data_IF_544770344792
#
_entry.id   IF_544770344792
#
_cell.length_a   1.000
_cell.length_b   1.000
_cell.length_c   1.000
_cell.angle_alpha   90.00
_cell.angle_beta   90.00
_cell.angle_gamma   90.00
#
_symmetry.space_group_name_H-M   'P 1'
#
loop_
_entity.id
_entity.type
_entity.pdbx_description
1 polymer ?
#
# COMPACT_ATOMS: atom_id res chain seq x y z
N UNK A 1 31.72 7.74 -14.65
CA UNK A 1 30.09 7.52 -15.14
C UNK A 1 29.19 9.24 -14.38
N UNK A 2 28.58 9.03 -15.05
CA UNK A 2 28.04 10.59 -14.40
C UNK A 2 26.79 9.69 -13.59
N UNK A 3 25.92 10.69 -12.66
CA UNK A 3 24.56 9.98 -12.03
C UNK A 3 23.45 9.94 -12.72
N UNK A 4 23.57 10.32 -14.41
CA UNK A 4 22.64 10.23 -14.78
C UNK A 4 22.64 8.96 -15.66
N UNK A 5 23.71 8.51 -16.01
CA UNK A 5 24.24 7.44 -16.39
C UNK A 5 23.88 5.91 -16.02
N UNK A 6 24.71 6.38 -14.44
CA UNK A 6 23.78 5.16 -13.58
C UNK A 6 22.56 5.08 -13.22
N UNK A 7 21.24 5.64 -13.26
CA UNK A 7 20.04 6.18 -13.51
C UNK A 7 19.53 5.82 -14.31
N UNK A 8 19.71 5.50 -15.52
CA UNK A 8 19.24 5.36 -16.72
C UNK A 8 19.89 3.71 -17.11
N UNK A 9 21.06 3.17 -16.21
CA UNK A 9 21.40 2.30 -16.31
C UNK A 9 20.89 1.26 -15.80
N UNK A 10 20.12 1.62 -14.61
CA UNK A 10 19.19 0.98 -13.60
C UNK A 10 18.15 1.01 -13.74
N UNK A 11 17.63 2.02 -14.45
CA UNK A 11 16.09 1.63 -15.20
C UNK A 11 16.02 0.60 -16.35
N UNK A 12 17.01 0.62 -17.30
CA UNK A 12 17.08 -0.15 -18.74
C UNK A 12 17.21 -1.76 -17.63
N UNK A 13 18.15 -1.57 -17.01
CA UNK A 13 17.57 -2.82 -15.88
C UNK A 13 16.76 -3.77 -15.35
N UNK A 14 16.07 -2.87 -14.90
CA UNK A 14 14.30 -2.89 -14.11
C UNK A 14 13.86 -3.37 -15.05
N UNK A 15 13.47 -2.79 -16.63
CA UNK A 15 12.80 -3.47 -17.41
C UNK A 15 13.30 -4.54 -18.21
N UNK A 16 14.62 -4.74 -18.40
CA UNK A 16 14.78 -5.89 -19.28
C UNK A 16 15.37 -7.56 -18.23
N UNK A 17 15.27 -7.10 -16.93
CA UNK A 17 15.34 -8.28 -16.14
C UNK A 17 13.79 -8.73 -15.72
N UNK A 18 14.41 -10.48 -15.85
CA UNK A 18 13.39 -11.77 -15.96
C UNK A 18 12.53 -11.40 -14.40
N UNK A 19 11.32 -11.16 -14.33
CA UNK A 19 10.49 -11.29 -13.08
C UNK A 19 10.38 -12.55 -12.76
N UNK A 20 10.92 -12.69 -11.36
CA UNK A 20 10.73 -14.28 -10.61
C UNK A 20 9.96 -13.95 -9.40
N UNK A 21 8.45 -15.21 -9.86
CA UNK A 21 7.08 -14.71 -9.20
C UNK A 21 7.05 -15.92 -8.08
N UNK A 22 6.72 -16.01 -6.89
CA UNK A 22 6.40 -16.92 -6.09
C UNK A 22 4.96 -16.99 -5.63
N UNK A 23 4.42 -18.52 -5.56
CA UNK A 23 2.58 -18.29 -5.00
C UNK A 23 3.00 -17.92 -3.41
N UNK A 24 2.17 -17.31 -2.72
CA UNK A 24 2.15 -16.91 -1.29
C UNK A 24 0.80 -17.27 -1.06
N UNK A 25 0.44 -17.72 -0.18
CA UNK A 25 -0.66 -17.60 1.19
C UNK A 25 -1.10 -16.65 1.92
N UNK A 26 -0.14 -15.88 2.10
CA UNK A 26 0.07 -14.46 3.10
C UNK A 26 0.65 -13.43 3.20
N UNK A 27 -0.26 -12.17 3.40
CA UNK A 27 0.23 -11.50 2.65
C UNK A 27 1.71 -11.03 2.83
N UNK A 28 2.66 -10.26 1.96
CA UNK A 28 3.95 -10.14 2.50
C UNK A 28 4.37 -9.24 2.99
N UNK A 29 5.00 -9.13 3.88
CA UNK A 29 6.15 -8.21 4.43
C UNK A 29 6.99 -7.43 4.23
N UNK A 30 7.72 -6.34 4.61
CA UNK A 30 8.95 -5.75 3.96
C UNK A 30 9.78 -6.66 3.59
N UNK A 31 10.07 -7.20 4.79
CA UNK A 31 11.71 -8.40 4.05
C UNK A 31 11.21 -9.79 3.34
N UNK A 32 9.76 -9.74 2.97
CA UNK A 32 9.44 -11.12 2.59
C UNK A 32 9.61 -11.19 0.78
N UNK A 33 9.76 -9.75 0.30
CA UNK A 33 9.59 -9.51 -1.18
C UNK A 33 11.35 -9.19 -1.31
N UNK A 34 12.34 -9.98 -2.26
CA UNK A 34 13.42 -10.09 -2.53
C UNK A 34 13.34 -8.82 -3.13
N UNK A 35 14.94 -7.80 -3.25
CA UNK A 35 15.47 -6.73 -3.86
C UNK A 35 15.46 -6.97 -5.44
N UNK A 36 15.09 -6.48 -6.66
CA UNK A 36 14.69 -6.57 -7.87
C UNK A 36 13.65 -6.97 -8.59
N UNK A 37 13.28 -7.89 -9.81
CA UNK A 37 12.05 -8.09 -10.26
C UNK A 37 11.41 -9.33 -9.67
N UNK A 38 11.18 -9.55 -8.22
CA UNK A 38 10.75 -10.13 -7.95
C UNK A 38 9.27 -9.83 -7.17
N UNK A 39 8.81 -11.20 -6.95
CA UNK A 39 6.66 -10.84 -7.31
C UNK A 39 6.12 -12.04 -6.29
N UNK A 40 5.08 -11.58 -5.47
CA UNK A 40 4.73 -12.81 -5.12
C UNK A 40 3.43 -12.59 -5.25
N UNK A 41 2.95 -13.75 -6.05
CA UNK A 41 1.24 -14.05 -6.24
C UNK A 41 0.45 -14.48 -5.30
N UNK A 42 -0.83 -14.09 -5.14
CA UNK A 42 -1.44 -14.09 -4.41
C UNK A 42 -3.12 -13.82 -5.32
N UNK A 43 -3.84 -15.35 -4.38
CA UNK A 43 -5.02 -15.24 -4.59
C UNK A 43 -5.84 -14.37 -3.36
N UNK A 44 -6.11 -12.98 -3.22
CA UNK A 44 -7.03 -12.89 -2.04
C UNK A 44 -8.15 -11.61 -2.68
N UNK A 45 -8.87 -11.62 -1.32
CA UNK A 45 -9.82 -10.34 -1.76
C UNK A 45 -9.14 -8.91 -0.76
N UNK A 46 -9.48 -8.04 -1.67
CA UNK A 46 -8.73 -6.84 -0.94
C UNK A 46 -10.21 -5.81 -0.74
N UNK A 47 -10.23 -5.26 0.33
CA UNK A 47 -11.29 -4.14 0.69
C UNK A 47 -10.30 -2.96 0.83
N UNK A 48 -11.21 -1.78 0.76
CA UNK A 48 -10.64 -0.62 0.38
C UNK A 48 -11.99 0.18 0.86
N UNK A 49 -11.65 0.94 1.80
CA UNK A 49 -12.28 2.40 2.48
C UNK A 49 -11.46 3.36 2.88
N UNK A 50 -12.11 4.55 1.97
CA UNK A 50 -11.39 5.42 2.03
C UNK A 50 -12.92 6.78 2.71
N UNK A 51 -12.43 7.87 3.67
CA UNK A 51 -12.81 9.44 4.50
C UNK A 51 -12.81 10.51 3.33
N UNK A 52 -13.92 10.25 1.99
CA UNK A 52 -13.74 10.93 1.32
C UNK A 52 -13.54 12.31 1.52
N UNK A 53 -12.79 13.81 0.73
CA UNK A 53 -12.34 14.83 1.02
C UNK A 53 -11.07 15.05 2.61
N UNK A 54 -11.16 14.01 2.80
CA UNK A 54 -10.16 14.14 4.03
C UNK A 54 -9.19 14.94 4.47
N UNK A 55 -8.49 14.94 2.82
CA UNK A 55 -7.39 16.19 2.76
C UNK A 55 -7.96 17.30 2.80
N UNK A 56 -9.14 17.81 2.49
CA UNK A 56 -9.62 19.42 2.83
C UNK A 56 -9.91 19.13 4.18
N UNK A 57 -10.19 18.30 5.10
CA UNK A 57 -11.06 18.16 6.24
C UNK A 57 -9.69 19.05 7.15
N UNK A 58 -8.29 18.10 6.96
CA UNK A 58 -7.25 18.14 7.63
C UNK A 58 -6.29 19.56 7.22
N UNK A 59 -6.68 20.18 6.06
CA UNK A 59 -6.39 21.09 5.77
C UNK A 59 -6.83 22.66 6.38
N UNK A 60 -8.81 22.13 6.03
CA UNK A 60 -8.85 23.26 7.11
C UNK A 60 -9.99 24.02 8.23
N UNK A 61 -9.18 22.64 8.85
CA UNK A 61 -10.26 22.17 10.16
C UNK A 61 -9.21 22.25 11.40
N UNK A 62 -9.53 22.17 12.34
CA UNK A 62 -8.58 22.14 14.19
C UNK A 62 -8.42 20.50 13.63
N UNK A 63 -7.04 20.65 14.05
CA UNK A 63 -6.66 18.86 14.39
C UNK A 63 -7.23 17.92 15.25
N UNK A 64 -7.77 18.12 16.54
CA UNK A 64 -8.79 18.00 17.18
C UNK A 64 -10.02 17.30 16.74
N UNK A 65 -10.36 17.79 16.02
CA UNK A 65 -11.91 17.77 15.13
C UNK A 65 -11.44 16.46 14.03
N UNK A 66 -10.78 17.05 13.33
CA UNK A 66 -10.37 15.74 12.60
C UNK A 66 -9.69 14.41 13.02
N UNK A 67 -9.23 14.83 13.71
CA UNK A 67 -8.97 13.16 14.60
C UNK A 67 -10.03 12.23 15.55
N UNK A 68 -10.46 13.27 15.61
CA UNK A 68 -12.45 12.82 16.37
C UNK A 68 -12.71 11.97 15.57
N UNK A 69 -13.25 12.83 13.95
CA UNK A 69 -13.90 11.94 12.92
C UNK A 69 -12.95 10.88 12.21
N UNK A 70 -11.45 10.77 12.31
CA UNK A 70 -10.78 9.62 11.64
C UNK A 70 -10.70 8.35 12.72
N UNK A 71 -11.41 8.50 13.90
CA UNK A 71 -11.23 7.91 15.05
C UNK A 71 -12.41 6.98 15.02
N UNK A 72 -13.70 7.74 15.04
CA UNK A 72 -15.05 7.34 14.55
C UNK A 72 -15.20 6.65 13.61
N UNK A 73 -14.83 7.28 12.42
CA UNK A 73 -14.71 6.16 11.14
C UNK A 73 -14.03 5.02 10.75
N UNK A 74 -12.84 5.40 11.39
CA UNK A 74 -12.00 3.67 11.07
C UNK A 74 -12.61 3.05 12.61
N UNK A 75 -12.85 2.93 13.39
CA UNK A 75 -13.63 2.65 14.52
C UNK A 75 -15.12 1.75 14.49
N UNK A 76 -15.59 2.24 13.46
CA UNK A 76 -16.91 1.69 12.52
C UNK A 76 -16.76 0.71 11.42
N UNK A 77 -15.95 0.97 10.77
CA UNK A 77 -15.37 0.26 9.82
C UNK A 77 -14.39 -1.04 9.88
N UNK A 78 -13.71 -0.82 11.21
CA UNK A 78 -13.34 -2.26 11.95
C UNK A 78 -14.40 -2.88 12.65
N UNK A 79 -15.35 -2.81 12.87
CA UNK A 79 -16.28 -3.42 13.38
C UNK A 79 -17.30 -4.09 12.45
N UNK A 80 -17.23 -3.21 11.66
CA UNK A 80 -18.13 -3.90 9.93
C UNK A 80 -17.59 -5.14 9.60
N UNK A 81 -16.24 -4.91 9.83
CA UNK A 81 -15.11 -5.82 9.21
C UNK A 81 -14.84 -6.57 10.08
N UNK A 82 -14.75 -6.58 11.27
CA UNK A 82 -15.03 -7.77 12.61
C UNK A 82 -16.02 -8.39 12.53
N UNK A 83 -17.75 -8.16 12.31
CA UNK A 83 -18.66 -8.07 11.79
C UNK A 83 -19.11 -9.69 11.11
N UNK A 84 -18.39 -8.78 9.66
CA UNK A 84 -18.37 -9.81 8.55
C UNK A 84 -17.05 -10.38 8.00
N UNK A 85 -16.71 -10.93 8.30
CA UNK A 85 -15.18 -11.28 7.79
C UNK A 85 -15.76 -11.75 6.47
N UNK A 86 -14.62 -11.60 5.20
CA UNK A 86 -14.94 -12.24 3.97
C UNK A 86 -14.63 -13.89 4.10
#
# INVERSE_FOLDING_TARGET
MTLKDDLETEVKKIFRDRWEFRDGTVVPSDDSVGLGNKGVQLDATVLYADLSESTNMVDTYKPHFSAEIYKSFLHCCAKIIERFPA
#
